data_IF_360127493971
#
_entry.id   IF_360127493971
#
_cell.length_a   1.000
_cell.length_b   1.000
_cell.length_c   1.000
_cell.angle_alpha   90.00
_cell.angle_beta   90.00
_cell.angle_gamma   90.00
#
_symmetry.space_group_name_H-M   'P 1'
#
loop_
_entity.id
_entity.type
_entity.pdbx_description
1 polymer ?
#
# COMPACT_ATOMS: atom_id res chain seq x y z
N UNK A 1 -10.94 10.62 -34.38
CA UNK A 1 -11.09 9.45 -32.98
C UNK A 1 -11.98 8.28 -33.65
N UNK A 2 -11.52 8.16 -35.63
CA UNK A 2 -13.02 7.13 -35.89
C UNK A 2 -11.90 5.83 -36.19
N UNK A 3 -10.43 5.67 -35.67
CA UNK A 3 -9.84 4.64 -35.70
C UNK A 3 -9.55 3.10 -34.50
N UNK A 4 -10.64 3.26 -33.66
CA UNK A 4 -11.27 2.51 -32.83
C UNK A 4 -12.22 1.91 -32.52
N UNK A 5 -12.96 1.90 -33.24
CA UNK A 5 -13.82 1.62 -33.57
C UNK A 5 -14.30 0.20 -33.77
N UNK A 6 -14.65 -1.40 -33.42
CA UNK A 6 -14.69 -1.96 -33.53
C UNK A 6 -13.48 -2.91 -33.92
N UNK A 7 -12.59 -2.65 -32.71
CA UNK A 7 -11.67 -3.55 -32.50
C UNK A 7 -11.78 -4.56 -31.34
N UNK A 8 -11.48 -5.87 -31.13
CA UNK A 8 -11.79 -6.75 -29.95
C UNK A 8 -10.72 -6.21 -28.39
N UNK A 9 -11.63 -5.80 -27.69
CA UNK A 9 -11.67 -5.08 -26.57
C UNK A 9 -11.17 -6.44 -25.20
N UNK A 10 -10.24 -6.28 -24.42
CA UNK A 10 -9.52 -7.37 -23.90
C UNK A 10 -9.77 -6.53 -22.05
N UNK A 11 -11.08 -6.99 -21.14
CA UNK A 11 -10.41 -6.01 -20.15
C UNK A 11 -9.81 -7.41 -19.24
N UNK A 12 -8.86 -6.77 -18.65
CA UNK A 12 -8.20 -8.00 -16.89
C UNK A 12 -8.59 -7.07 -15.69
N UNK A 13 -9.22 -7.60 -15.29
CA UNK A 13 -9.29 -7.15 -13.56
C UNK A 13 -8.71 -7.63 -12.23
N UNK A 14 -7.85 -7.23 -11.82
CA UNK A 14 -7.10 -7.68 -11.13
C UNK A 14 -7.39 -7.12 -9.22
N UNK A 15 -7.95 -8.06 -8.61
CA UNK A 15 -7.70 -7.61 -7.40
C UNK A 15 -6.70 -8.04 -6.34
N UNK A 16 -6.41 -7.60 -5.40
CA UNK A 16 -5.35 -7.46 -4.55
C UNK A 16 -5.27 -7.79 -3.26
N UNK A 17 -5.08 -9.03 -3.24
CA UNK A 17 -5.28 -9.63 -1.42
C UNK A 17 -4.65 -9.20 -0.57
N UNK A 18 -5.44 -8.46 0.38
CA UNK A 18 -4.99 -7.86 1.61
C UNK A 18 -3.91 -6.58 1.54
N UNK A 19 -4.53 -5.68 0.29
CA UNK A 19 -4.02 -4.62 -0.25
C UNK A 19 -3.43 -3.59 0.84
N UNK A 20 -4.33 -3.60 1.96
CA UNK A 20 -3.85 -3.04 3.03
C UNK A 20 -3.22 -3.25 4.07
N UNK A 21 -2.70 -4.65 4.43
CA UNK A 21 -1.94 -5.21 5.27
C UNK A 21 -0.59 -5.80 4.95
N UNK A 22 -0.46 -5.81 3.18
CA UNK A 22 0.99 -6.05 2.71
C UNK A 22 1.80 -4.43 2.11
N UNK A 23 1.25 -3.35 2.64
CA UNK A 23 1.74 -2.50 2.34
C UNK A 23 3.32 -2.37 3.15
N UNK A 24 4.74 -2.51 2.35
CA UNK A 24 5.87 -2.63 2.48
C UNK A 24 5.98 -1.13 3.14
N UNK A 25 6.05 -1.25 4.61
CA UNK A 25 6.48 -0.23 5.20
C UNK A 25 7.43 0.90 5.05
N UNK A 26 8.79 0.41 5.11
CA UNK A 26 10.16 0.82 4.70
C UNK A 26 10.11 1.05 3.75
N UNK A 27 8.90 0.97 2.24
CA UNK A 27 9.27 1.73 1.05
C UNK A 27 8.33 3.26 1.27
N UNK A 28 7.29 2.51 2.01
CA UNK A 28 5.88 3.53 1.93
C UNK A 28 6.69 5.26 3.25
N UNK A 29 7.37 4.95 4.57
CA UNK A 29 8.81 5.28 4.68
C UNK A 29 9.71 6.16 3.78
N UNK A 30 9.89 5.58 2.34
CA UNK A 30 10.99 6.57 1.47
C UNK A 30 9.99 7.24 0.53
N UNK A 31 8.76 6.96 0.52
CA UNK A 31 8.09 7.47 -0.48
C UNK A 31 7.95 8.88 0.98
N UNK A 32 7.30 9.00 1.88
CA UNK A 32 6.87 9.94 1.92
C UNK A 32 7.86 10.88 2.46
N UNK A 33 9.26 10.28 3.13
CA UNK A 33 10.62 10.95 3.11
C UNK A 33 10.86 11.89 1.63
N UNK A 34 9.88 11.89 0.43
CA UNK A 34 10.47 12.81 -0.52
C UNK A 34 10.22 14.14 -0.60
N UNK A 35 10.49 15.34 -1.09
CA UNK A 35 10.24 16.87 -0.74
C UNK A 35 8.50 17.01 -1.37
N UNK A 36 7.95 17.51 -0.21
CA UNK A 36 6.54 17.67 -0.41
C UNK A 36 5.91 17.19 0.99
N UNK A 37 6.28 16.45 1.87
CA UNK A 37 5.81 15.80 3.00
C UNK A 37 6.81 16.35 4.06
N UNK A 38 5.88 17.19 5.44
CA UNK A 38 7.10 17.47 6.26
C UNK A 38 7.37 16.59 7.36
N UNK A 39 8.80 16.67 7.35
CA UNK A 39 9.35 15.40 8.37
C UNK A 39 8.12 15.16 9.69
N UNK A 40 7.90 16.37 10.21
CA UNK A 40 7.02 16.17 11.32
C UNK A 40 5.36 15.39 11.19
N UNK A 41 5.23 15.60 10.63
CA UNK A 41 3.96 14.60 9.53
C UNK A 41 4.44 13.37 9.57
N UNK A 42 5.55 12.87 9.13
CA UNK A 42 6.38 11.38 8.28
C UNK A 42 6.43 10.99 10.18
N UNK A 43 6.97 11.67 10.73
CA UNK A 43 7.20 10.70 12.37
C UNK A 43 5.95 10.87 12.85
N UNK A 44 5.01 11.74 12.58
CA UNK A 44 3.54 11.71 13.08
C UNK A 44 2.74 10.25 12.67
N UNK A 45 2.72 9.92 11.39
CA UNK A 45 2.55 8.95 11.30
C UNK A 45 2.92 7.55 11.19
N UNK A 46 4.69 7.85 11.31
CA UNK A 46 5.37 6.31 12.14
C UNK A 46 4.92 6.07 13.02
N UNK A 47 4.54 6.95 14.24
CA UNK A 47 4.27 7.25 15.34
C UNK A 47 2.90 5.79 15.54
N UNK A 48 1.97 6.21 14.93
CA UNK A 48 1.33 5.62 14.61
C UNK A 48 1.22 4.05 14.17
N UNK A 49 2.49 3.83 13.02
CA UNK A 49 2.58 1.95 13.22
C UNK A 49 3.49 1.68 13.85
N UNK A 50 4.94 2.26 14.19
CA UNK A 50 5.82 1.49 14.75
C UNK A 50 5.32 0.94 16.64
N UNK A 51 5.76 -0.30 16.48
CA UNK A 51 5.36 -0.79 17.84
C UNK A 51 4.25 -1.39 17.61
N UNK A 52 3.28 -1.56 16.90
CA UNK A 52 2.03 -1.95 16.89
C UNK A 52 2.37 -3.96 16.68
N UNK A 53 1.30 -4.19 17.60
CA UNK A 53 1.50 -5.97 17.79
C UNK A 53 -0.39 -6.24 17.49
N UNK A 54 -0.10 -7.72 16.89
CA UNK A 54 -1.66 -8.15 16.45
C UNK A 54 -1.71 -9.24 17.71
N UNK A 55 -3.03 -9.54 18.02
CA UNK A 55 -3.47 -10.80 18.39
C UNK A 55 -4.10 -11.75 17.51
N UNK A 56 -3.55 -13.18 17.60
CA UNK A 56 -4.05 -13.82 16.32
C UNK A 56 -5.14 -14.88 17.02
N UNK A 57 -6.39 -14.99 16.46
CA UNK A 57 -7.17 -15.79 16.70
C UNK A 57 -7.28 -16.89 15.67
N UNK A 58 -7.13 -18.14 16.07
CA UNK A 58 -6.97 -19.69 15.38
C UNK A 58 -8.38 -20.58 16.13
N UNK A 59 -9.72 -20.59 15.61
CA UNK A 59 -10.13 -21.25 15.85
C UNK A 59 -10.93 -21.50 17.27
N UNK A 60 -10.79 -20.12 18.25
CA UNK A 60 -11.10 -19.30 19.44
C UNK A 60 -10.15 -19.94 20.33
N UNK A 61 -8.69 -20.34 19.70
CA UNK A 61 -7.76 -20.16 20.51
C UNK A 61 -6.81 -18.91 19.99
N UNK A 62 -6.42 -17.60 21.23
CA UNK A 62 -5.86 -16.61 21.24
C UNK A 62 -4.39 -16.59 21.03
N UNK A 63 -3.31 -16.60 20.05
CA UNK A 63 -2.21 -16.75 20.15
C UNK A 63 -1.89 -15.22 20.45
N UNK A 64 -0.69 -15.32 21.70
CA UNK A 64 0.50 -14.13 22.05
C UNK A 64 0.45 -13.11 20.72
N UNK A 65 0.63 -11.68 21.44
CA UNK A 65 1.18 -10.63 20.58
C UNK A 65 2.12 -11.22 19.54
N UNK A 66 1.77 -10.49 18.47
CA UNK A 66 2.95 -10.50 17.46
C UNK A 66 3.20 -9.45 16.61
N UNK A 67 3.80 -8.89 16.28
CA UNK A 67 4.57 -7.41 15.82
C UNK A 67 4.00 -7.50 14.09
N UNK A 68 3.30 -6.62 14.03
CA UNK A 68 3.01 -5.94 12.86
C UNK A 68 3.89 -5.03 12.01
N UNK A 69 4.69 -5.56 11.25
CA UNK A 69 5.93 -5.15 10.29
C UNK A 69 5.62 -4.02 9.33
N UNK A 70 4.00 -5.21 8.62
CA UNK A 70 3.78 -4.49 7.54
C UNK A 70 2.32 -4.07 7.46
N UNK A 71 1.78 -3.27 6.27
CA UNK A 71 0.25 -3.26 6.12
C UNK A 71 0.62 -1.52 6.78
N UNK A 72 -0.96 -0.97 6.19
CA UNK A 72 -1.56 0.11 7.12
C UNK A 72 -2.36 -0.01 8.09
N UNK A 73 -2.97 0.43 8.98
CA UNK A 73 -4.36 -0.12 9.95
C UNK A 73 -5.53 0.20 9.70
N UNK A 74 -5.99 -0.99 8.91
CA UNK A 74 -7.27 -1.38 8.36
C UNK A 74 -8.41 -0.19 9.53
N UNK A 75 -9.23 0.22 8.67
CA UNK A 75 -10.11 1.62 9.49
C UNK A 75 -9.95 2.56 10.31
N UNK A 76 -8.29 3.16 9.62
CA UNK A 76 -7.39 4.37 9.64
C UNK A 76 -8.01 5.12 8.95
N UNK A 77 -8.32 5.89 9.18
CA UNK A 77 -8.56 7.64 8.23
C UNK A 77 -6.98 8.06 6.99
N UNK A 78 -6.19 7.38 7.90
CA UNK A 78 -5.29 7.49 6.43
C UNK A 78 -4.93 6.33 5.33
N UNK A 79 -5.31 5.27 6.10
CA UNK A 79 -4.58 4.24 5.58
C UNK A 79 -5.30 4.42 3.73
N UNK A 80 -5.96 4.73 3.25
CA UNK A 80 -6.45 4.91 1.85
C UNK A 80 -5.74 5.92 1.28
N UNK A 81 -5.16 7.01 2.07
CA UNK A 81 -4.17 7.58 1.20
C UNK A 81 -3.00 7.39 1.25
N UNK A 82 -1.93 6.36 2.61
CA UNK A 82 -1.25 6.18 2.28
C UNK A 82 -1.10 5.25 1.28
N UNK A 83 -2.03 4.03 1.49
CA UNK A 83 -2.20 3.50 0.44
C UNK A 83 -1.68 3.70 -1.25
N UNK A 84 -2.82 4.47 -1.28
CA UNK A 84 -2.76 5.07 -2.81
C UNK A 84 -1.28 5.60 -3.40
N UNK A 85 -0.77 6.25 -2.07
CA UNK A 85 0.87 6.65 -2.24
C UNK A 85 1.34 5.61 -3.04
N UNK A 86 1.33 4.88 -1.54
CA UNK A 86 2.22 3.90 -2.01
C UNK A 86 2.13 2.60 -3.25
N UNK A 87 0.85 2.55 -3.48
CA UNK A 87 0.38 1.85 -4.93
C UNK A 87 0.93 2.68 -6.21
N UNK A 88 0.72 4.01 -6.04
CA UNK A 88 1.20 4.70 -7.27
C UNK A 88 3.14 5.21 -7.53
N UNK A 89 3.86 5.00 -6.41
CA UNK A 89 4.97 4.92 -6.39
C UNK A 89 5.45 3.65 -7.09
N UNK A 90 5.12 2.14 -6.42
CA UNK A 90 5.44 1.17 -6.68
C UNK A 90 5.26 0.63 -8.34
N UNK A 91 3.69 1.43 -8.47
CA UNK A 91 3.27 0.98 -10.16
C UNK A 91 4.53 1.80 -11.06
N UNK A 92 5.07 3.11 -10.37
CA UNK A 92 6.02 3.35 -11.47
C UNK A 92 7.51 2.67 -11.13
N UNK A 93 7.38 2.31 -10.39
CA UNK A 93 8.67 1.98 -10.10
C UNK A 93 8.96 0.46 -11.06
N UNK A 94 7.72 -0.07 -10.94
CA UNK A 94 7.82 -1.47 -11.41
C UNK A 94 6.92 -1.79 -13.12
N UNK A 95 6.32 -0.72 -13.60
CA UNK A 95 6.02 -0.76 -14.56
C UNK A 95 6.56 0.38 -15.78
N UNK A 96 6.96 0.99 -15.04
CA UNK A 96 7.03 2.73 -16.25
C UNK A 96 8.44 2.68 -16.74
N UNK A 97 9.46 1.42 -16.40
CA UNK A 97 10.79 1.29 -17.42
C UNK A 97 10.25 0.18 -18.46
N UNK A 98 8.77 -0.04 -18.82
CA UNK A 98 8.76 -1.01 -19.53
C UNK A 98 7.92 -0.45 -21.01
N UNK A 99 8.97 0.59 -21.39
CA UNK A 99 7.66 0.59 -22.85
C UNK A 99 8.95 1.38 -23.49
N UNK A 100 9.28 -0.38 -24.30
CA UNK A 100 10.25 -0.45 -25.65
C UNK A 100 9.58 -1.99 -25.96
N UNK A 101 8.71 -1.73 -26.88
CA UNK A 101 8.07 -2.57 -27.87
C UNK A 101 7.67 -1.90 -29.11
#
# INVERSE_FOLDING_TARGET
MKGLQNMDLVQILIDLTKAFETVNRAFLWKILGKPGCPDHIVSIIKSFHDGMEAWVNVGGAMAGPSPVENGVKQGDTLAPTLFSLYFAATFTHTFAKKQSI
#
